data_IF_974264420306
#
_entry.id   IF_974264420306
#
_cell.length_a   1.000
_cell.length_b   1.000
_cell.length_c   1.000
_cell.angle_alpha   90.00
_cell.angle_beta   90.00
_cell.angle_gamma   90.00
#
_symmetry.space_group_name_H-M   'P 1'
#
loop_
_entity.id
_entity.type
_entity.pdbx_description
1 polymer ?
#
# COMPACT_ATOMS: atom_id res chain seq x y z
N UNK A 1 -18.44 -7.93 -9.66
CA UNK A 1 -18.38 -7.19 -9.12
C UNK A 1 -18.75 -5.32 -9.45
N UNK A 2 -19.58 -4.85 -8.64
CA UNK A 2 -19.69 -3.31 -9.42
C UNK A 2 -18.40 -2.76 -9.66
N UNK A 3 -18.16 -2.44 -10.82
CA UNK A 3 -17.34 -1.21 -10.79
C UNK A 3 -17.47 0.13 -10.71
N UNK A 4 -18.59 0.96 -10.75
CA UNK A 4 -19.06 1.99 -10.03
C UNK A 4 -19.10 2.16 -8.59
N UNK A 5 -19.22 0.92 -7.67
CA UNK A 5 -18.76 1.27 -6.30
C UNK A 5 -17.27 1.02 -6.18
N UNK A 6 -16.44 -0.07 -6.76
CA UNK A 6 -15.06 0.26 -6.56
C UNK A 6 -14.36 1.27 -6.70
N UNK A 7 -14.78 2.08 -7.69
CA UNK A 7 -14.67 3.43 -8.25
C UNK A 7 -14.88 4.68 -6.94
N UNK A 8 -16.29 4.46 -6.75
CA UNK A 8 -16.63 5.68 -5.99
C UNK A 8 -15.78 5.48 -4.27
N UNK A 9 -15.48 4.04 -3.46
CA UNK A 9 -14.54 3.92 -2.34
C UNK A 9 -13.64 4.22 -2.37
N UNK A 10 -13.13 3.78 -3.93
CA UNK A 10 -11.52 4.05 -4.55
C UNK A 10 -11.22 5.62 -4.38
N UNK A 11 -12.16 6.60 -4.72
CA UNK A 11 -11.75 7.97 -5.05
C UNK A 11 -11.84 8.16 -3.61
N UNK A 12 -12.70 8.07 -2.95
CA UNK A 12 -12.88 8.52 -1.30
C UNK A 12 -11.71 8.19 -0.43
N UNK A 13 -10.73 7.08 -0.69
CA UNK A 13 -9.65 6.88 -0.35
C UNK A 13 -8.53 7.59 -0.58
N UNK A 14 -8.69 8.23 -1.47
CA UNK A 14 -7.34 8.44 -2.85
C UNK A 14 -8.17 10.47 -2.37
N UNK A 15 -8.95 10.94 -2.15
CA UNK A 15 -9.81 12.31 -1.65
C UNK A 15 -9.52 12.56 -0.60
N UNK A 16 -9.07 11.62 0.85
CA UNK A 16 -8.20 11.94 1.88
C UNK A 16 -7.01 11.80 2.28
N UNK A 17 -6.95 11.72 1.12
CA UNK A 17 -4.71 11.81 1.13
C UNK A 17 -3.83 12.65 1.29
N UNK A 18 -3.16 13.06 1.87
CA UNK A 18 -1.96 14.30 2.42
C UNK A 18 -0.79 13.90 1.61
N UNK A 19 -0.77 14.68 1.26
CA UNK A 19 1.07 14.66 1.27
C UNK A 19 2.22 15.84 2.52
N UNK A 20 2.94 15.18 2.84
CA UNK A 20 4.43 15.44 3.84
C UNK A 20 4.83 15.75 2.92
N UNK A 21 5.79 16.79 2.82
CA UNK A 21 7.22 17.34 2.67
C UNK A 21 8.11 17.05 3.41
N UNK A 22 9.27 16.29 2.84
CA UNK A 22 9.96 16.01 3.55
C UNK A 22 11.19 17.28 4.15
N UNK A 23 12.07 17.64 5.08
CA UNK A 23 12.88 18.55 5.80
C UNK A 23 13.50 19.13 5.12
N UNK A 24 13.80 18.05 3.44
CA UNK A 24 14.35 18.94 2.34
C UNK A 24 13.67 19.38 1.32
N UNK A 25 12.23 19.31 1.45
CA UNK A 25 11.25 19.74 0.74
C UNK A 25 11.56 18.88 -0.81
N UNK A 26 12.34 17.69 -0.85
CA UNK A 26 12.73 16.93 -1.96
C UNK A 26 11.78 15.93 -2.34
N UNK A 27 11.51 15.39 -1.44
CA UNK A 27 10.00 14.57 -1.58
C UNK A 27 8.84 14.87 -1.21
N UNK A 28 8.07 14.36 -1.54
CA UNK A 28 6.34 14.17 -0.32
C UNK A 28 5.88 13.03 -0.35
N UNK A 29 5.85 12.64 0.80
CA UNK A 29 5.45 11.14 0.90
C UNK A 29 3.16 11.02 1.72
N UNK A 30 2.81 10.09 1.20
CA UNK A 30 1.46 10.03 1.00
C UNK A 30 1.14 9.86 2.37
N UNK A 31 0.57 10.66 2.96
CA UNK A 31 -0.07 10.25 4.21
C UNK A 31 -1.65 10.11 4.58
N UNK A 32 -2.02 8.95 5.55
CA UNK A 32 -3.91 9.02 5.83
C UNK A 32 -3.84 9.36 7.23
N UNK A 33 -4.65 9.97 7.55
CA UNK A 33 -5.41 10.43 8.88
C UNK A 33 -5.80 9.21 9.57
N UNK A 34 -6.07 8.28 10.63
CA UNK A 34 -7.17 7.35 11.10
C UNK A 34 -8.38 8.06 11.26
N UNK A 35 -8.33 9.15 11.97
CA UNK A 35 -9.63 9.79 12.00
C UNK A 35 -10.62 9.71 10.73
N UNK A 36 -9.87 10.23 9.88
CA UNK A 36 -10.64 10.18 8.27
C UNK A 36 -10.94 8.92 7.90
N UNK A 37 -10.08 8.02 7.46
CA UNK A 37 -9.87 7.18 6.76
C UNK A 37 -11.13 6.18 8.08
N UNK A 38 -11.06 6.32 9.30
CA UNK A 38 -12.52 5.45 10.23
C UNK A 38 -13.96 6.06 9.64
N UNK A 39 -14.13 7.03 9.16
CA UNK A 39 -15.24 7.76 8.41
C UNK A 39 -15.13 7.03 6.99
N UNK A 40 -14.61 6.89 6.38
CA UNK A 40 -14.91 6.06 4.91
C UNK A 40 -14.74 4.55 4.88
N UNK A 41 -14.48 4.17 6.03
CA UNK A 41 -14.27 2.68 6.46
C UNK A 41 -15.48 2.16 7.04
N UNK A 42 -16.67 3.61 7.27
CA UNK A 42 -18.06 3.28 7.76
C UNK A 42 -18.32 2.67 8.84
N UNK A 43 -16.79 3.19 9.97
CA UNK A 43 -17.03 3.54 11.53
C UNK A 43 -17.60 4.48 12.31
N UNK A 44 -18.53 4.27 13.03
CA UNK A 44 -19.49 5.41 13.92
C UNK A 44 -18.95 5.75 14.93
N UNK A 45 -17.73 4.90 15.44
CA UNK A 45 -17.11 4.83 16.78
C UNK A 45 -15.88 4.62 16.58
N UNK A 46 -15.10 5.49 17.36
CA UNK A 46 -13.32 5.24 17.32
C UNK A 46 -13.03 4.25 17.62
N UNK A 47 -13.34 3.57 19.24
CA UNK A 47 -13.58 2.69 19.55
C UNK A 47 -13.62 1.46 19.14
N UNK A 48 -14.51 1.41 17.87
CA UNK A 48 -14.35 0.07 17.62
C UNK A 48 -13.57 0.47 15.83
N UNK A 49 -13.06 1.39 15.69
CA UNK A 49 -11.98 1.59 14.77
C UNK A 49 -10.72 1.26 15.11
N UNK A 50 -10.58 1.61 16.78
CA UNK A 50 -9.54 1.36 16.97
C UNK A 50 -9.16 -0.50 17.07
N UNK A 51 -10.29 -1.18 17.20
CA UNK A 51 -10.08 -2.35 17.15
C UNK A 51 -9.95 -2.70 16.30
N UNK A 52 -9.69 -2.49 14.92
CA UNK A 52 -8.99 -2.79 13.62
C UNK A 52 -7.51 -1.98 13.53
N UNK A 53 -7.19 -0.94 13.79
CA UNK A 53 -5.94 -0.40 14.10
C UNK A 53 -4.79 -1.35 14.77
N UNK A 54 -5.31 -1.40 16.05
CA UNK A 54 -4.51 -1.94 17.32
C UNK A 54 -4.22 -3.62 16.50
N UNK A 55 -5.15 -4.33 15.49
CA UNK A 55 -5.17 -5.37 15.22
C UNK A 55 -4.08 -5.21 13.92
N UNK A 56 -3.84 -4.19 13.50
CA UNK A 56 -3.14 -3.60 12.52
C UNK A 56 -1.44 -3.90 12.88
N UNK A 57 -1.73 -2.97 13.46
CA UNK A 57 -0.09 -2.68 14.55
C UNK A 57 0.38 -3.65 15.07
N UNK A 58 -0.19 -4.96 15.68
CA UNK A 58 0.05 -5.95 15.93
C UNK A 58 0.61 -7.40 14.83
N UNK A 59 -0.26 -7.13 13.51
CA UNK A 59 0.48 -7.62 12.54
C UNK A 59 1.66 -7.11 11.99
N UNK A 60 1.77 -5.99 12.13
CA UNK A 60 3.35 -5.49 11.74
C UNK A 60 4.32 -5.85 12.77
N UNK A 61 3.98 -5.96 13.93
CA UNK A 61 5.09 -6.51 15.29
C UNK A 61 5.28 -8.14 14.96
N UNK A 62 4.24 -8.59 14.18
CA UNK A 62 4.20 -9.90 14.54
C UNK A 62 4.94 -10.52 13.00
N UNK A 63 5.53 -9.48 11.71
CA UNK A 63 6.47 -9.49 10.54
C UNK A 63 7.26 -9.02 11.09
N UNK A 64 7.86 -8.75 12.02
CA UNK A 64 9.28 -7.37 12.71
C UNK A 64 9.25 -6.74 11.56
N UNK A 65 8.17 -5.54 11.35
CA UNK A 65 8.02 -4.33 10.39
C UNK A 65 7.63 -3.20 11.94
N UNK A 66 8.50 -2.30 11.34
CA UNK A 66 8.73 -0.94 12.67
C UNK A 66 7.59 -0.39 12.45
N UNK A 67 7.03 -0.39 13.10
CA UNK A 67 5.66 0.31 13.82
C UNK A 67 5.28 1.68 13.38
N UNK A 68 6.82 2.84 13.72
CA UNK A 68 6.74 3.81 13.36
C UNK A 68 7.16 4.73 12.33
N UNK A 69 7.27 3.76 11.28
CA UNK A 69 7.47 3.89 9.94
C UNK A 69 6.36 3.91 9.09
N UNK A 70 4.95 3.22 9.61
CA UNK A 70 4.03 3.39 9.33
C UNK A 70 2.72 3.28 10.15
N UNK A 71 2.48 3.81 11.19
CA UNK A 71 1.58 4.29 12.64
C UNK A 71 2.69 5.52 13.30
N UNK A 72 1.98 6.69 13.10
CA UNK A 72 3.02 7.69 13.86
C UNK A 72 1.78 8.38 14.46
N UNK A 73 1.84 8.13 15.86
CA UNK A 73 1.25 8.81 17.01
C UNK A 73 0.67 10.16 16.44
N UNK A 74 -0.28 11.20 16.74
CA UNK A 74 -0.03 12.14 15.99
C UNK A 74 -1.52 13.12 17.14
N UNK A 75 -1.42 14.30 17.58
CA UNK A 75 -2.47 15.55 18.40
C UNK A 75 -3.01 16.31 17.84
N UNK A 76 -4.48 16.42 17.27
CA UNK A 76 -5.32 16.82 16.47
C UNK A 76 -5.62 17.25 17.55
N UNK A 77 -5.87 19.33 16.96
CA UNK A 77 -6.55 20.48 18.35
C UNK A 77 -8.32 20.30 17.28
N UNK A 78 -8.86 19.70 18.49
CA UNK A 78 -10.97 19.92 17.43
C UNK A 78 -11.24 20.97 18.48
N UNK A 79 -11.69 21.78 17.79
CA UNK A 79 -12.87 23.28 18.72
C UNK A 79 -13.94 22.36 19.13
N UNK A 80 -14.37 22.66 20.23
CA UNK A 80 -15.94 22.14 21.24
C UNK A 80 -17.29 23.11 20.70
N UNK A 81 -17.98 22.85 20.67
CA UNK A 81 -19.37 23.95 20.72
C UNK A 81 -19.01 25.28 21.46
N UNK A 82 -18.41 24.97 22.97
CA UNK A 82 -18.16 26.34 23.75
C UNK A 82 -17.01 27.24 23.27
N UNK A 83 -15.98 26.65 22.18
CA UNK A 83 -15.09 27.74 21.29
C UNK A 83 -13.89 26.92 22.35
N UNK A 84 -14.17 25.87 23.21
CA UNK A 84 -12.92 25.27 23.81
C UNK A 84 -12.22 24.62 22.94
N UNK A 85 -10.45 24.37 22.73
CA UNK A 85 -9.84 23.30 21.77
C UNK A 85 -9.46 22.35 23.01
N UNK A 86 -9.64 20.85 22.41
CA UNK A 86 -9.48 19.78 22.97
C UNK A 86 -8.91 19.09 21.80
N UNK A 87 -7.52 18.65 23.06
CA UNK A 87 -5.95 17.81 22.18
C UNK A 87 -6.97 16.18 21.98
N UNK A 88 -7.03 15.29 20.81
CA UNK A 88 -7.41 14.16 20.21
C UNK A 88 -6.43 13.92 19.79
N UNK A 89 -6.19 12.29 20.12
CA UNK A 89 -5.13 11.28 19.73
C UNK A 89 -5.64 11.40 18.38
N UNK A 90 -4.93 11.26 17.03
CA UNK A 90 -5.03 10.58 15.65
C UNK A 90 -3.27 9.98 15.41
N UNK A 91 -3.86 9.15 14.27
CA UNK A 91 -2.30 8.58 13.76
C UNK A 91 -2.18 8.57 12.32
N UNK A 92 -1.04 9.53 11.68
CA UNK A 92 -0.50 9.23 10.60
C UNK A 92 -0.39 8.16 9.88
N UNK A 93 -0.95 7.60 8.95
CA UNK A 93 -0.68 6.26 7.87
C UNK A 93 -0.26 6.42 6.94
N UNK A 94 0.79 5.52 6.81
CA UNK A 94 1.05 5.35 5.20
C UNK A 94 0.12 4.41 4.49
N UNK A 95 0.38 4.49 3.31
CA UNK A 95 -0.62 3.53 2.26
C UNK A 95 -0.83 2.16 2.96
N UNK A 96 -0.05 1.64 2.76
CA UNK A 96 0.34 -0.05 3.68
C UNK A 96 -0.30 0.31 4.96
N UNK A 97 -0.29 0.45 5.76
CA UNK A 97 -0.70 0.54 7.18
C UNK A 97 -2.38 0.79 6.88
N UNK A 98 -2.79 1.57 6.07
CA UNK A 98 -4.25 1.83 5.68
C UNK A 98 -4.99 0.53 5.07
N UNK A 99 -4.01 -0.19 4.18
CA UNK A 99 -4.46 -1.70 3.79
C UNK A 99 -4.68 -2.40 5.16
N UNK A 100 -3.50 -2.54 5.87
CA UNK A 100 -3.50 -3.49 6.93
C UNK A 100 -4.81 -3.17 7.80
N UNK A 101 -5.21 -2.18 8.52
CA UNK A 101 -6.31 -1.50 8.74
C UNK A 101 -7.62 -2.32 8.59
N UNK A 102 -7.75 -2.17 7.13
CA UNK A 102 -8.63 -2.20 6.01
C UNK A 102 -9.06 -4.05 5.85
N UNK A 103 -7.78 -4.81 5.65
CA UNK A 103 -7.97 -5.84 6.24
C UNK A 103 -8.21 -6.49 7.42
N UNK A 104 -8.17 -6.10 8.94
CA UNK A 104 -8.21 -6.36 9.56
C UNK A 104 -9.77 -5.82 10.23
N UNK A 105 -10.49 -4.75 9.61
CA UNK A 105 -11.49 -4.70 9.68
C UNK A 105 -12.69 -5.59 9.68
N UNK A 106 -14.31 -4.86 10.42
CA UNK A 106 -14.88 -5.41 10.47
C UNK A 106 -15.66 -6.32 8.76
N UNK A 107 -15.76 -7.08 8.13
CA UNK A 107 -16.09 -7.49 6.68
C UNK A 107 -17.66 -6.80 6.68
N UNK A 108 -18.83 -7.36 7.68
CA UNK A 108 -19.74 -6.89 7.90
C UNK A 108 -20.35 -5.76 7.30
N UNK A 109 -19.33 -4.66 7.79
CA UNK A 109 -18.99 -3.62 6.30
C UNK A 109 -19.13 -3.30 4.98
N UNK A 110 -19.97 -2.72 4.41
CA UNK A 110 -19.86 -2.66 3.05
C UNK A 110 -18.44 -2.04 2.64
N UNK A 111 -17.54 -1.45 3.16
CA UNK A 111 -16.54 -0.23 2.66
C UNK A 111 -15.53 -1.15 2.88
N UNK A 112 -15.50 -2.08 4.36
CA UNK A 112 -14.36 -2.83 4.33
C UNK A 112 -14.33 -3.88 3.49
N UNK A 113 -15.64 -4.81 3.09
CA UNK A 113 -15.58 -5.89 2.33
C UNK A 113 -15.06 -5.39 0.96
N UNK A 114 -15.33 -4.25 0.74
CA UNK A 114 -15.02 -3.54 -1.26
C UNK A 114 -13.35 -3.44 -0.91
N UNK A 115 -12.93 -2.53 0.19
CA UNK A 115 -11.17 -2.63 0.52
C UNK A 115 -10.53 -3.70 0.35
N UNK A 116 -11.21 -5.14 1.04
CA UNK A 116 -10.65 -6.17 1.12
C UNK A 116 -10.24 -6.78 -0.37
N UNK A 117 -11.68 -6.82 -1.07
CA UNK A 117 -11.99 -7.35 -2.66
C UNK A 117 -10.93 -6.32 -3.08
N UNK A 118 -10.82 -5.29 -3.28
CA UNK A 118 -9.85 -4.61 -4.23
C UNK A 118 -8.28 -5.13 -3.77
N UNK A 119 -8.10 -4.92 -2.72
CA UNK A 119 -6.79 -5.21 -2.55
C UNK A 119 -6.48 -6.62 -2.80
N UNK A 120 -7.26 -8.03 -2.72
CA UNK A 120 -6.89 -9.14 -3.18
C UNK A 120 -7.10 -8.94 -4.83
N UNK A 121 -7.69 -8.48 -5.41
CA UNK A 121 -7.76 -8.22 -7.07
C UNK A 121 -6.18 -6.94 -7.29
N UNK A 122 -5.84 -6.78 -6.35
CA UNK A 122 -4.28 -5.37 -6.72
C UNK A 122 -3.20 -6.34 -6.82
N UNK A 123 -3.48 -7.31 -5.60
CA UNK A 123 -2.19 -7.97 -5.01
C UNK A 123 -1.97 -9.25 -6.39
N UNK A 124 -2.77 -10.10 -6.64
CA UNK A 124 -3.04 -10.28 -7.79
C UNK A 124 -2.39 -10.32 -8.86
N UNK A 125 -3.00 -8.98 -9.41
CA UNK A 125 -2.55 -8.12 -10.62
C UNK A 125 -0.89 -7.72 -10.08
N UNK A 126 -0.47 -7.52 -9.16
CA UNK A 126 1.03 -7.08 -8.82
C UNK A 126 1.84 -8.32 -9.06
N UNK A 127 1.12 -9.35 -8.54
CA UNK A 127 1.82 -10.61 -9.05
C UNK A 127 2.13 -11.21 -10.21
N UNK A 128 0.98 -11.11 -10.90
CA UNK A 128 1.20 -11.55 -12.56
C UNK A 128 2.05 -10.64 -13.56
N UNK A 129 1.99 -9.32 -12.77
CA UNK A 129 3.03 -8.01 -13.32
C UNK A 129 4.59 -8.62 -13.37
N UNK A 130 4.65 -9.20 -12.11
CA UNK A 130 5.82 -9.48 -11.27
C UNK A 130 6.59 -10.96 -11.88
N UNK A 131 5.50 -11.94 -12.42
CA UNK A 131 5.93 -13.02 -12.82
C UNK A 131 6.17 -12.87 -14.53
N UNK A 132 5.35 -11.94 -15.39
CA UNK A 132 5.08 -11.46 -16.70
C UNK A 132 7.19 -11.08 -16.49
N UNK A 133 7.71 -9.71 -16.15
CA UNK A 133 8.86 -9.41 -15.95
C UNK A 133 9.72 -10.15 -15.86
N UNK A 134 10.17 -11.38 -15.02
CA UNK A 134 10.70 -12.56 -14.76
C UNK A 134 10.70 -13.47 -16.14
N UNK A 135 9.75 -13.41 -16.90
CA UNK A 135 9.58 -14.81 -17.83
C UNK A 135 10.34 -13.64 -19.07
N UNK A 136 9.76 -11.86 -19.38
CA UNK A 136 10.58 -11.32 -19.80
C UNK A 136 12.33 -11.53 -19.49
N UNK A 137 12.76 -11.22 -18.52
CA UNK A 137 14.34 -11.30 -17.95
C UNK A 137 14.98 -12.06 -18.56
N UNK A 138 14.29 -13.75 -18.08
CA UNK A 138 14.63 -15.11 -18.65
C UNK A 138 14.90 -14.96 -20.28
N UNK A 139 14.12 -14.69 -20.67
CA UNK A 139 14.13 -14.47 -22.15
C UNK A 139 15.26 -13.44 -22.98
N UNK A 140 15.03 -12.39 -22.43
CA UNK A 140 16.71 -11.85 -22.74
C UNK A 140 17.92 -12.31 -22.26
N UNK A 141 17.83 -12.94 -21.06
CA UNK A 141 18.98 -13.39 -20.70
C UNK A 141 19.31 -14.87 -22.25
N UNK A 142 18.10 -15.69 -21.99
CA UNK A 142 18.47 -16.76 -22.93
C UNK A 142 18.64 -16.23 -24.23
N UNK A 143 18.13 -15.02 -24.90
CA UNK A 143 18.86 -14.67 -26.09
C UNK A 143 20.33 -14.22 -26.00
N UNK A 144 20.88 -13.40 -24.95
CA UNK A 144 22.14 -12.98 -24.73
C UNK A 144 22.67 -14.13 -25.09
N UNK A 145 22.31 -15.35 -24.51
CA UNK A 145 23.70 -16.59 -24.50
C UNK A 145 24.00 -17.18 -25.36
N UNK A 146 22.17 -17.05 -26.60
CA UNK A 146 22.50 -17.59 -27.76
C UNK A 146 23.49 -16.88 -28.69
N UNK A 147 23.10 -15.36 -28.59
CA UNK A 147 24.49 -14.68 -29.28
C UNK A 147 25.73 -14.64 -28.82
N UNK A 148 26.35 -14.84 -27.58
CA UNK A 148 27.39 -15.46 -27.55
C UNK A 148 28.12 -16.43 -27.91
N UNK A 149 27.08 -18.02 -27.81
CA UNK A 149 27.30 -18.96 -28.18
C UNK A 149 28.24 -18.41 -30.01
N UNK A 150 26.93 -18.09 -30.44
CA UNK A 150 26.89 -18.06 -31.82
C UNK A 150 28.38 -17.25 -32.31
N UNK A 151 28.31 -16.00 -31.90
CA UNK A 151 29.79 -14.98 -31.75
C UNK A 151 31.04 -16.25 -31.54
N UNK A 152 31.33 -17.17 -30.59
CA UNK A 152 32.07 -17.69 -29.87
C UNK A 152 32.66 -18.57 -31.00
N UNK A 153 31.40 -19.35 -31.66
CA UNK A 153 31.48 -20.34 -32.75
C UNK A 153 32.04 -19.99 -33.95
N UNK A 154 31.80 -18.36 -34.32
CA UNK A 154 31.96 -17.73 -35.41
C UNK A 154 33.57 -17.47 -35.25
N UNK A 155 33.78 -17.04 -34.20
CA UNK A 155 35.37 -16.74 -33.79
C UNK A 155 36.44 -18.01 -33.95
N UNK A 156 36.20 -19.29 -33.43
CA UNK A 156 36.57 -19.92 -33.58
C UNK A 156 37.11 -20.51 -34.76
N UNK A 157 35.74 -20.87 -35.60
CA UNK A 157 35.70 -21.00 -36.97
C UNK A 157 37.14 -20.04 -37.80
N UNK A 158 36.89 -18.90 -37.89
CA UNK A 158 37.47 -17.81 -38.14
C UNK A 158 38.61 -17.70 -38.02
N UNK A 159 39.51 -18.40 -36.58
CA UNK A 159 40.89 -18.63 -35.93
C UNK A 159 41.35 -19.98 -36.74
N UNK A 160 40.75 -21.11 -37.24
CA UNK A 160 41.17 -22.21 -38.19
C UNK A 160 41.11 -23.16 -36.67
N UNK A 161 40.51 -23.27 -35.45
CA UNK A 161 40.50 -24.43 -34.70
C UNK A 161 39.48 -25.44 -34.84
N UNK A 162 40.44 -26.16 -35.44
CA UNK A 162 39.08 -27.47 -35.73
C UNK A 162 38.85 -28.18 -34.68
#
# INVERSE_FOLDING_TARGET
MDLQRINKHKQSFDDICHYIEDDNGADKVEVWFARELQIILGYARWENFQVALTRAVESCKTQNINIDDHFREVTEMVTLGSGAKREIQDFMLTRYACYLVAQNGDPKKEEIAFAQGYFAVQTRRAELIAEHIEQLSRLETRDRLRSSEKQLSRNIYERGVD
#
